data_IF_765980720341
#
_entry.id   IF_765980720341
#
_cell.length_a   1.000
_cell.length_b   1.000
_cell.length_c   1.000
_cell.angle_alpha   90.00
_cell.angle_beta   90.00
_cell.angle_gamma   90.00
#
_symmetry.space_group_name_H-M   'P 1'
#
loop_
_entity.id
_entity.type
_entity.pdbx_description
1 polymer ?
#
# COMPACT_ATOMS: atom_id res chain seq x y z
N UNK A 1 6.19 2.49 15.79
CA UNK A 1 4.84 2.28 14.97
C UNK A 1 5.36 2.10 13.34
N UNK A 2 4.52 1.48 13.17
CA UNK A 2 4.01 1.38 11.44
C UNK A 2 3.26 1.44 11.27
N UNK A 3 3.19 2.16 10.18
CA UNK A 3 1.29 3.21 8.96
C UNK A 3 1.70 2.19 7.68
N UNK A 4 0.90 1.63 7.94
CA UNK A 4 0.52 0.98 5.98
C UNK A 4 -0.36 1.57 5.12
N UNK A 5 -0.67 2.00 3.74
CA UNK A 5 -1.47 3.06 3.12
C UNK A 5 -1.31 2.11 2.07
N UNK A 6 -2.74 1.26 2.25
CA UNK A 6 -3.52 0.86 0.93
C UNK A 6 -3.94 1.99 0.48
N UNK A 7 -4.75 1.56 -1.37
CA UNK A 7 -5.24 2.96 -1.93
C UNK A 7 -6.01 2.70 -3.19
N UNK A 8 -6.84 3.20 -3.66
CA UNK A 8 -7.51 3.50 -4.90
C UNK A 8 -6.75 4.12 -5.68
N UNK A 9 -6.92 4.31 -7.33
CA UNK A 9 -5.66 5.02 -8.05
C UNK A 9 -6.33 6.62 -7.81
N UNK A 10 -5.86 7.84 -7.38
CA UNK A 10 -5.98 9.16 -7.40
C UNK A 10 -6.24 9.69 -6.15
N UNK A 11 -6.25 8.76 -5.07
CA UNK A 11 -6.24 9.06 -3.43
C UNK A 11 -5.49 9.76 -2.95
N UNK A 12 -4.48 10.25 -3.79
CA UNK A 12 -3.23 11.20 -2.82
C UNK A 12 -2.49 10.05 -1.47
N UNK A 13 -2.20 8.97 -1.83
CA UNK A 13 -1.71 8.88 -1.06
C UNK A 13 -0.31 8.76 -0.68
N UNK A 14 0.71 9.29 -1.65
CA UNK A 14 2.02 9.37 -1.58
C UNK A 14 1.98 10.60 -0.79
N UNK A 15 1.17 11.95 -1.17
CA UNK A 15 1.16 13.14 -0.57
C UNK A 15 0.85 13.13 1.17
N UNK A 16 -0.05 12.21 1.17
CA UNK A 16 -0.58 11.72 2.42
C UNK A 16 0.79 11.54 3.69
N UNK A 17 1.24 10.30 2.54
CA UNK A 17 2.28 9.53 3.36
C UNK A 17 3.69 10.33 4.01
N UNK A 18 3.93 11.41 2.62
CA UNK A 18 4.88 12.03 3.18
C UNK A 18 4.63 13.19 4.49
N UNK A 19 3.34 13.85 4.30
CA UNK A 19 2.98 14.34 5.42
C UNK A 19 3.29 13.56 6.85
N UNK A 20 2.29 12.48 6.81
CA UNK A 20 2.36 11.66 8.11
C UNK A 20 4.32 11.46 8.27
N UNK A 21 4.93 11.42 7.58
CA UNK A 21 6.23 11.02 7.77
C UNK A 21 6.93 11.94 7.99
N UNK A 22 6.92 13.65 7.54
CA UNK A 22 7.13 14.42 8.17
C UNK A 22 6.31 15.37 9.58
N UNK A 23 5.17 14.89 9.60
CA UNK A 23 4.77 14.70 11.26
C UNK A 23 5.20 14.31 12.30
N UNK A 24 5.57 12.92 11.85
CA UNK A 24 6.13 11.54 13.02
C UNK A 24 7.63 11.44 13.34
N UNK A 25 8.15 12.62 11.86
CA UNK A 25 9.49 11.97 11.75
C UNK A 25 10.36 10.97 11.66
N UNK A 26 9.58 9.55 10.92
CA UNK A 26 9.49 8.82 10.49
C UNK A 26 10.12 8.12 9.16
N UNK A 27 10.65 7.17 8.62
CA UNK A 27 11.05 6.89 7.32
C UNK A 27 9.79 7.02 6.23
N UNK A 28 9.67 7.18 5.37
CA UNK A 28 8.50 6.56 4.33
C UNK A 28 9.03 5.90 2.92
N UNK A 29 8.45 5.01 3.04
CA UNK A 29 8.68 3.72 1.65
C UNK A 29 7.54 4.01 1.04
N UNK A 30 8.08 4.06 -0.61
CA UNK A 30 7.24 3.81 -1.77
C UNK A 30 7.53 2.12 -2.34
N UNK A 31 6.88 1.88 -2.99
CA UNK A 31 7.58 0.94 -4.22
C UNK A 31 8.93 1.26 -4.27
N UNK A 32 9.53 2.46 -4.92
CA UNK A 32 10.88 3.16 -5.81
C UNK A 32 12.02 2.80 -4.47
N UNK A 33 11.88 3.40 -3.29
CA UNK A 33 12.74 3.04 -2.40
C UNK A 33 12.31 1.74 -1.61
N UNK A 34 11.91 0.96 -1.48
CA UNK A 34 11.86 -0.27 -1.32
C UNK A 34 12.72 -1.39 -1.85
N UNK A 35 12.28 -1.34 -3.32
CA UNK A 35 12.90 -1.81 -4.72
C UNK A 35 14.96 -1.58 -4.52
N UNK A 36 15.10 -0.28 -4.03
CA UNK A 36 16.59 0.67 -4.29
C UNK A 36 16.95 -0.40 -2.11
N UNK A 37 16.31 -0.17 -1.48
CA UNK A 37 16.86 -1.35 -0.07
C UNK A 37 16.91 -2.63 -0.15
N UNK A 38 15.90 -2.96 -1.17
CA UNK A 38 16.36 -4.72 -1.45
C UNK A 38 17.32 -4.99 -2.43
N UNK A 39 17.48 -3.99 -3.77
CA UNK A 39 19.23 -3.92 -3.95
C UNK A 39 20.55 -3.96 -3.27
N UNK A 40 20.46 -2.96 -2.17
CA UNK A 40 21.35 -2.42 -1.38
C UNK A 40 21.72 -3.85 0.10
N UNK A 41 20.45 -4.32 0.16
CA UNK A 41 20.39 -5.49 0.88
C UNK A 41 20.90 -6.66 -0.21
N UNK A 42 20.58 -6.70 -1.12
CA UNK A 42 21.39 -8.01 -2.04
C UNK A 42 20.20 -9.10 -2.41
N UNK A 43 19.18 -8.65 -2.04
CA UNK A 43 18.06 -9.72 -1.79
C UNK A 43 16.78 -9.59 -2.95
N UNK A 44 17.31 -8.32 -4.20
CA UNK A 44 16.50 -7.98 -5.12
C UNK A 44 15.83 -8.88 -5.63
N UNK A 45 17.05 -10.29 -6.11
CA UNK A 45 16.71 -10.75 -7.17
C UNK A 45 15.52 -12.15 -6.75
N UNK A 46 15.35 -12.37 -4.94
CA UNK A 46 14.38 -13.02 -4.46
C UNK A 46 13.22 -12.48 -4.86
N UNK A 47 13.25 -11.54 -5.06
CA UNK A 47 11.89 -10.40 -4.81
C UNK A 47 11.46 -9.79 -6.41
N UNK A 48 12.23 -10.09 -7.32
CA UNK A 48 11.70 -9.09 -8.94
C UNK A 48 9.78 -9.03 -8.94
N UNK A 49 9.62 -10.02 -8.93
CA UNK A 49 8.07 -10.22 -9.39
C UNK A 49 7.37 -9.13 -8.31
N UNK A 50 7.92 -9.18 -6.99
CA UNK A 50 7.08 -7.97 -6.11
C UNK A 50 7.41 -7.00 -6.39
N UNK A 51 8.25 -6.36 -6.64
CA UNK A 51 8.67 -4.96 -7.07
C UNK A 51 7.85 -4.88 -8.81
N UNK A 52 7.67 -5.55 -9.45
CA UNK A 52 7.12 -4.87 -10.57
C UNK A 52 5.86 -4.70 -10.48
N UNK A 53 5.13 -3.81 -10.99
CA UNK A 53 3.91 -3.80 -11.66
C UNK A 53 3.12 -4.67 -12.81
N UNK A 54 3.84 -5.34 -12.69
CA UNK A 54 2.80 -6.60 -13.99
C UNK A 54 1.64 -6.76 -13.41
N UNK A 55 0.59 -6.70 -14.08
CA UNK A 55 -0.27 -7.71 -14.18
C UNK A 55 0.10 -8.75 -13.98
N UNK A 56 -0.32 -9.21 -12.92
CA UNK A 56 0.35 -11.30 -12.28
C UNK A 56 -0.52 -11.55 -13.74
N UNK A 57 -0.29 -12.42 -14.65
CA UNK A 57 -0.31 -13.05 -15.77
C UNK A 57 -1.45 -13.68 -15.73
N UNK A 58 -2.72 -13.56 -16.30
CA UNK A 58 -4.17 -14.36 -16.36
C UNK A 58 -3.77 -15.60 -15.88
N UNK A 59 -2.51 -16.55 -16.48
CA UNK A 59 -2.44 -17.67 -15.98
C UNK A 59 -1.89 -17.91 -14.96
N UNK A 60 -0.66 -16.95 -14.26
CA UNK A 60 -0.16 -16.92 -13.12
C UNK A 60 -1.27 -17.08 -12.17
N UNK A 61 -2.51 -15.89 -12.10
CA UNK A 61 -3.49 -15.77 -11.35
C UNK A 61 -4.56 -17.04 -11.49
N UNK A 62 -4.75 -17.70 -12.63
CA UNK A 62 -5.49 -18.65 -12.93
C UNK A 62 -4.67 -19.79 -11.96
N UNK A 63 -3.52 -20.24 -11.91
CA UNK A 63 -2.58 -21.41 -11.47
C UNK A 63 -2.28 -21.16 -10.10
N UNK A 64 -2.75 -19.95 -9.34
CA UNK A 64 -2.09 -19.23 -7.88
C UNK A 64 -3.64 -19.80 -7.42
N UNK A 65 -4.50 -19.21 -7.99
CA UNK A 65 -6.20 -19.63 -7.60
C UNK A 65 -6.92 -21.17 -7.00
N UNK A 66 -5.76 -21.90 -8.49
CA UNK A 66 -6.10 -23.43 -8.22
C UNK A 66 -5.33 -24.34 -8.09
N UNK A 67 -4.19 -24.04 -7.34
CA UNK A 67 -2.79 -24.91 -7.05
C UNK A 67 -2.40 -24.62 -5.83
N UNK A 68 -2.17 -25.91 -4.73
CA UNK A 68 -1.28 -25.94 -3.30
C UNK A 68 0.00 -25.90 -3.31
N UNK A 69 0.58 -25.68 -4.36
CA UNK A 69 2.04 -25.46 -4.01
C UNK A 69 2.76 -24.12 -3.98
N UNK A 70 2.55 -23.04 -4.92
CA UNK A 70 3.07 -21.62 -5.06
C UNK A 70 2.98 -20.83 -3.92
N UNK A 71 2.01 -21.10 -2.67
CA UNK A 71 1.75 -20.62 -1.57
C UNK A 71 3.40 -20.09 -1.03
N UNK A 72 4.17 -21.01 -0.78
CA UNK A 72 5.65 -21.16 -0.26
C UNK A 72 6.55 -19.97 -0.89
N UNK A 73 6.73 -19.39 -2.34
CA UNK A 73 7.02 -18.76 -3.32
C UNK A 73 6.40 -17.35 -2.70
N UNK A 74 5.51 -17.69 -2.89
CA UNK A 74 4.14 -16.01 -2.82
C UNK A 74 4.59 -15.20 -0.73
N UNK A 75 4.99 -16.39 -0.33
CA UNK A 75 4.96 -16.19 1.23
C UNK A 75 6.73 -15.61 1.61
N UNK A 76 7.57 -16.01 0.58
CA UNK A 76 9.06 -15.57 1.00
C UNK A 76 9.36 -14.04 0.52
N UNK A 77 8.20 -13.40 -0.63
CA UNK A 77 8.79 -12.20 -0.73
C UNK A 77 7.70 -11.34 -0.04
N UNK A 78 6.82 -11.66 0.73
CA UNK A 78 6.09 -10.72 1.70
C UNK A 78 7.11 -11.17 3.29
N UNK A 79 8.01 -12.36 3.70
CA UNK A 79 8.68 -12.44 4.61
C UNK A 79 10.01 -11.48 4.53
N UNK A 80 10.47 -11.79 3.06
CA UNK A 80 11.97 -10.41 2.51
C UNK A 80 11.62 -9.10 3.30
N UNK A 81 10.31 -8.70 2.90
CA UNK A 81 9.84 -7.36 3.21
C UNK A 81 9.84 -7.26 4.99
N UNK A 82 9.06 -8.42 5.29
CA UNK A 82 8.97 -8.01 6.75
C UNK A 82 10.61 -7.97 7.45
N UNK A 83 11.23 -8.82 7.25
CA UNK A 83 12.87 -8.51 7.78
C UNK A 83 13.44 -8.02 7.14
N UNK A 84 13.31 -6.80 5.67
CA UNK A 84 13.76 -5.63 5.27
C UNK A 84 13.46 -4.43 6.01
N UNK A 85 12.38 -4.41 6.79
CA UNK A 85 11.83 -3.42 7.68
C UNK A 85 11.55 -3.76 9.38
N UNK A 86 12.02 -5.09 9.88
CA UNK A 86 12.07 -5.66 11.11
C UNK A 86 11.08 -4.90 11.65
N UNK A 87 11.46 -4.23 12.89
CA UNK A 87 10.94 -3.63 13.80
C UNK A 87 11.34 -2.32 14.23
N UNK A 88 11.38 -1.55 12.83
CA UNK A 88 11.69 -0.65 12.57
C UNK A 88 10.12 0.44 12.58
N UNK A 89 10.13 1.84 12.85
CA UNK A 89 9.53 2.87 12.74
C UNK A 89 9.14 3.18 11.06
N UNK A 90 7.98 3.11 10.74
CA UNK A 90 7.75 3.82 8.94
C UNK A 90 6.88 3.56 8.67
N UNK A 91 6.10 4.16 7.11
CA UNK A 91 5.51 4.21 6.67
C UNK A 91 5.06 3.81 5.23
N UNK A 92 4.51 2.61 4.91
CA UNK A 92 4.42 1.97 3.87
C UNK A 92 3.84 2.09 2.71
N UNK A 93 3.64 2.41 1.88
CA UNK A 93 2.22 2.64 0.75
C UNK A 93 2.71 1.53 0.00
N UNK A 94 1.39 0.62 -0.19
CA UNK A 94 0.78 -0.45 -1.12
C UNK A 94 1.57 -1.64 -0.36
N UNK A 95 2.34 -2.42 -1.33
CA UNK A 95 2.65 -3.98 -1.18
C UNK A 95 2.28 -4.74 -0.05
N UNK A 96 0.94 -5.19 -0.27
CA UNK A 96 0.43 -5.87 1.51
C UNK A 96 1.05 -5.07 2.45
N UNK A 97 1.32 -4.26 2.42
CA UNK A 97 1.85 -3.71 4.06
C UNK A 97 0.64 -3.87 5.07
N UNK A 98 -0.34 -3.97 5.13
CA UNK A 98 -1.25 -4.59 5.93
C UNK A 98 -1.27 -5.75 6.17
N UNK A 99 -0.94 -6.42 5.32
CA UNK A 99 -1.23 -7.89 5.58
C UNK A 99 0.24 -8.55 6.22
N UNK A 100 1.36 -7.96 5.94
CA UNK A 100 2.98 -8.04 5.66
C UNK A 100 3.00 -7.67 7.42
N UNK A 101 2.23 -6.69 8.42
CA UNK A 101 2.55 -6.24 9.48
C UNK A 101 1.39 -6.77 10.61
N UNK A 102 0.43 -7.25 9.86
CA UNK A 102 -1.11 -7.67 10.76
C UNK A 102 -0.83 -7.94 11.85
N UNK A 103 0.63 -8.95 12.14
CA UNK A 103 0.55 -9.18 13.49
C UNK A 103 1.64 -7.99 14.91
N UNK A 104 1.93 -6.91 14.33
CA UNK A 104 2.87 -6.10 14.97
C UNK A 104 1.29 -5.09 15.53
N UNK A 105 1.60 -4.82 17.13
CA UNK A 105 0.77 -4.38 18.29
C UNK A 105 0.60 -3.24 17.33
N UNK A 106 1.74 -2.48 16.99
CA UNK A 106 1.95 -1.08 16.64
C UNK A 106 1.75 -0.63 15.37
N UNK A 107 0.83 -1.29 14.17
CA UNK A 107 0.42 -1.58 13.46
C UNK A 107 -0.70 -0.11 13.08
N UNK A 108 -0.78 0.92 12.16
CA UNK A 108 -1.90 1.36 11.70
C UNK A 108 -2.06 0.80 10.28
N UNK A 109 -3.15 0.23 10.35
CA UNK A 109 -3.38 0.10 8.16
C UNK A 109 -4.22 0.69 8.27
N UNK A 110 -4.60 1.57 6.77
CA UNK A 110 -5.18 2.50 6.49
C UNK A 110 -5.30 1.93 4.59
N UNK A 111 -6.68 2.39 4.51
CA UNK A 111 -7.25 1.97 3.12
C UNK A 111 -7.75 3.50 2.83
N UNK A 112 -7.70 4.21 1.49
CA UNK A 112 -7.95 5.57 1.35
C UNK A 112 -8.77 4.93 -0.12
N UNK A 113 -9.97 5.50 -0.37
CA UNK A 113 -10.67 5.10 -0.86
C UNK A 113 -11.29 6.78 -2.01
N UNK A 114 -11.96 6.50 -2.76
CA UNK A 114 -12.59 7.55 -3.62
C UNK A 114 -14.04 7.46 -4.61
N UNK A 115 -14.59 8.57 -5.09
CA UNK A 115 -15.71 8.02 -5.87
C UNK A 115 -14.51 7.83 -7.47
N UNK A 116 -15.10 7.29 -8.09
CA UNK A 116 -14.70 7.01 -8.91
C UNK A 116 -14.60 8.72 -10.04
N UNK A 117 -15.44 9.42 -10.02
CA UNK A 117 -15.29 10.53 -10.90
C UNK A 117 -14.58 11.57 -10.30
N UNK A 118 -14.74 11.61 -8.90
CA UNK A 118 -13.79 12.17 -8.14
C UNK A 118 -12.03 12.12 -8.29
N UNK A 119 -11.82 10.91 -8.67
CA UNK A 119 -10.02 9.94 -8.66
C UNK A 119 -10.15 10.04 -10.09
N UNK A 120 -10.57 10.03 -11.01
CA UNK A 120 -10.27 10.20 -12.93
C UNK A 120 -10.14 11.84 -12.78
N UNK A 121 -10.80 12.94 -11.82
CA UNK A 121 -10.55 14.43 -12.19
C UNK A 121 -9.16 14.58 -11.40
N UNK A 122 -8.71 13.69 -10.08
CA UNK A 122 -7.63 13.89 -9.39
C UNK A 122 -6.40 14.01 -9.89
N UNK A 123 -6.42 12.50 -11.26
CA UNK A 123 -5.24 12.43 -12.38
C UNK A 123 -5.47 12.49 -13.37
N UNK A 124 -6.67 12.90 -13.68
CA UNK A 124 -6.49 14.08 -15.08
C UNK A 124 -5.76 15.43 -14.64
N UNK A 125 -6.04 15.86 -13.65
CA UNK A 125 -5.37 16.98 -12.96
C UNK A 125 -3.73 16.66 -13.20
N UNK A 126 -3.64 15.76 -12.43
CA UNK A 126 -1.51 15.45 -11.84
C UNK A 126 -1.36 15.10 -12.90
N UNK A 127 -1.79 13.82 -13.96
CA UNK A 127 -1.10 13.81 -15.13
C UNK A 127 -1.38 14.79 -16.09
N UNK A 128 -1.96 15.43 -16.57
CA UNK A 128 -2.17 16.78 -17.15
C UNK A 128 -2.65 15.87 -18.45
N UNK A 129 -3.25 14.65 -18.75
CA UNK A 129 -4.23 14.12 -19.39
C UNK A 129 -6.04 14.22 -19.61
N UNK A 130 -6.32 13.75 -20.70
CA UNK A 130 -7.72 13.74 -21.02
C UNK A 130 -8.60 12.83 -19.72
N UNK A 131 -9.47 13.53 -19.22
CA UNK A 131 -10.52 12.65 -18.17
C UNK A 131 -10.31 10.90 -19.34
N UNK A 132 -11.21 10.94 -20.09
CA UNK A 132 -10.97 9.40 -21.25
C UNK A 132 -9.92 8.58 -20.42
N UNK A 133 -8.52 9.29 -20.86
CA UNK A 133 -7.57 8.65 -20.45
C UNK A 133 -6.78 8.18 -19.35
N UNK A 134 -7.32 9.59 -18.01
CA UNK A 134 -7.25 9.14 -16.54
C UNK A 134 -8.32 8.08 -16.17
N UNK A 135 -9.20 7.68 -16.85
CA UNK A 135 -10.29 6.62 -16.61
C UNK A 135 -9.70 5.37 -16.87
N UNK A 136 -8.79 5.56 -18.41
CA UNK A 136 -8.48 4.25 -18.16
C UNK A 136 -7.19 4.11 -17.29
N UNK A 137 -6.35 5.10 -17.21
CA UNK A 137 -5.38 4.79 -16.15
C UNK A 137 -5.87 4.16 -14.49
N UNK A 138 -6.94 4.85 -14.05
CA UNK A 138 -7.81 4.54 -12.81
C UNK A 138 -8.08 2.98 -12.82
N UNK A 139 -8.77 2.57 -13.85
CA UNK A 139 -9.13 1.14 -13.95
C UNK A 139 -7.94 0.45 -13.77
N UNK A 140 -7.02 0.21 -14.79
CA UNK A 140 -5.74 0.00 -14.71
C UNK A 140 -4.87 -0.26 -14.06
N UNK A 141 -4.71 0.49 -13.28
CA UNK A 141 -3.88 0.66 -11.74
C UNK A 141 -5.03 -0.04 -10.84
N UNK A 142 -6.07 0.28 -10.66
CA UNK A 142 -6.91 -0.34 -9.47
C UNK A 142 -7.10 -1.76 -9.74
N UNK A 143 -7.40 -2.47 -10.89
CA UNK A 143 -7.20 -4.11 -11.39
C UNK A 143 -6.00 -4.90 -11.11
N UNK A 144 -4.93 -3.57 -11.56
CA UNK A 144 -3.78 -4.36 -11.30
C UNK A 144 -3.41 -4.46 -9.94
N UNK A 145 -4.05 -3.74 -9.08
CA UNK A 145 -3.60 -3.83 -7.46
C UNK A 145 -4.65 -4.89 -6.41
N UNK A 146 -5.79 -4.97 -7.54
CA UNK A 146 -6.79 -6.22 -7.45
C UNK A 146 -6.23 -7.21 -7.50
N UNK A 147 -5.62 -7.69 -8.04
CA UNK A 147 -4.64 -9.09 -8.90
C UNK A 147 -3.89 -9.11 -7.81
N UNK A 148 -2.73 -8.41 -7.84
CA UNK A 148 -1.48 -8.35 -6.90
C UNK A 148 -1.97 -8.72 -5.30
N UNK A 149 -3.18 -7.99 -5.06
CA UNK A 149 -3.28 -8.04 -3.64
C UNK A 149 -3.57 -9.68 -3.44
N UNK A 150 -4.62 -10.06 -4.22
CA UNK A 150 -5.38 -11.52 -4.06
C UNK A 150 -4.08 -12.58 -4.67
N UNK A 151 -3.23 -12.30 -5.15
CA UNK A 151 -2.22 -13.34 -5.11
C UNK A 151 -1.00 -13.21 -4.42
N UNK A 152 -0.82 -12.09 -3.84
CA UNK A 152 -0.15 -12.13 -2.54
C UNK A 152 -0.60 -12.78 -0.75
N UNK A 153 -1.83 -12.36 -0.68
CA UNK A 153 -2.76 -12.81 0.72
C UNK A 153 -3.58 -13.24 0.08
N UNK A 154 -4.13 -13.83 -0.94
CA UNK A 154 -5.49 -14.45 -0.87
C UNK A 154 -6.75 -13.55 -0.34
N UNK A 155 -6.84 -11.97 -0.24
CA UNK A 155 -7.54 -11.66 0.49
C UNK A 155 -8.25 -10.60 -0.59
N UNK A 156 -9.04 -10.16 -0.24
CA UNK A 156 -10.11 -9.49 -1.33
C UNK A 156 -9.24 -7.77 -0.58
N UNK A 157 -8.96 -7.19 -2.11
CA UNK A 157 -8.44 -5.75 -1.48
C UNK A 157 -9.36 -4.77 -1.45
N UNK A 158 -9.12 -4.20 -0.33
CA UNK A 158 -10.01 -3.11 0.33
C UNK A 158 -11.49 -3.62 0.94
N UNK A 159 -11.07 -5.30 1.70
CA UNK A 159 -12.15 -5.32 2.32
C UNK A 159 -12.17 -4.26 3.69
N UNK A 160 -13.04 -3.50 4.25
CA UNK A 160 -13.27 -2.85 5.62
C UNK A 160 -12.63 -3.73 6.46
N UNK A 161 -12.98 -5.07 6.82
CA UNK A 161 -12.35 -5.89 8.03
C UNK A 161 -10.51 -6.10 8.12
N UNK A 162 -9.94 -5.39 7.32
CA UNK A 162 -8.76 -5.82 6.73
C UNK A 162 -7.74 -4.70 6.92
N UNK A 163 -8.61 -3.39 7.80
CA UNK A 163 -7.89 -2.54 7.92
C UNK A 163 -8.39 -1.31 8.84
N UNK A 164 -7.69 -0.69 9.54
CA UNK A 164 -8.24 0.06 11.37
C UNK A 164 -9.01 1.26 10.55
N UNK A 165 -8.40 2.02 9.17
CA UNK A 165 -9.47 2.89 8.68
C UNK A 165 -9.77 2.83 7.01
N UNK A 166 -10.49 3.48 7.01
CA UNK A 166 -11.21 3.31 5.35
C UNK A 166 -11.91 4.12 5.49
N UNK A 167 -11.50 5.12 4.49
CA UNK A 167 -12.31 6.29 4.22
C UNK A 167 -12.25 7.06 2.60
N UNK A 168 -12.88 7.99 2.37
CA UNK A 168 -12.99 9.12 1.35
C UNK A 168 -12.05 9.97 1.61
N UNK A 169 -10.17 9.42 0.94
CA UNK A 169 -9.50 10.80 1.12
C UNK A 169 -9.65 12.11 -0.09
N UNK A 170 -10.07 11.35 -0.93
CA UNK A 170 -10.05 12.49 -2.11
C UNK A 170 -11.42 13.61 -1.70
N UNK A 171 -12.20 13.09 -1.24
CA UNK A 171 -13.60 13.68 -0.35
C UNK A 171 -13.03 14.54 0.65
N UNK A 172 -12.01 14.47 1.69
CA UNK A 172 -11.65 15.02 2.65
C UNK A 172 -10.63 15.97 1.99
N UNK A 173 -9.38 15.51 1.50
CA UNK A 173 -8.20 16.23 0.96
C UNK A 173 -7.03 15.72 1.94
N UNK A 174 -5.61 15.82 1.32
CA UNK A 174 -4.51 15.78 1.87
C UNK A 174 -4.49 16.09 3.72
N UNK A 175 -4.98 17.53 3.82
CA UNK A 175 -4.75 17.43 5.16
C UNK A 175 -5.23 17.03 6.46
N UNK A 176 -6.77 17.06 6.07
CA UNK A 176 -7.70 16.49 6.93
C UNK A 176 -7.51 15.05 6.81
N UNK A 177 -7.17 14.14 5.94
CA UNK A 177 -6.98 13.03 6.00
C UNK A 177 -5.47 12.53 6.92
N UNK A 178 -4.58 13.19 6.90
CA UNK A 178 -3.56 13.33 7.95
C UNK A 178 -3.64 13.67 8.90
N UNK A 179 -4.76 14.74 9.64
CA UNK A 179 -5.55 14.86 10.68
C UNK A 179 -6.24 13.61 11.37
N UNK A 180 -6.86 13.45 10.15
CA UNK A 180 -7.79 11.86 10.83
C UNK A 180 -6.95 10.76 11.25
N UNK A 181 -6.03 10.70 10.38
CA UNK A 181 -4.96 9.60 10.45
C UNK A 181 -4.23 9.84 12.22
N UNK A 182 -3.61 10.69 12.43
CA UNK A 182 -3.15 11.46 13.44
C UNK A 182 -4.20 11.11 14.68
N UNK A 183 -4.94 11.35 14.60
CA UNK A 183 -6.26 11.49 15.70
C UNK A 183 -6.56 10.19 16.04
N UNK A 184 -6.65 8.85 15.14
CA UNK A 184 -6.88 7.73 15.39
C UNK A 184 -5.47 6.99 16.44
N UNK A 185 -4.67 7.51 15.63
CA UNK A 185 -3.25 7.17 16.26
C UNK A 185 -2.83 7.73 17.93
N UNK A 186 -3.32 9.01 17.85
CA UNK A 186 -3.26 9.58 19.37
C UNK A 186 -4.26 8.60 20.11
N UNK A 187 -5.84 7.87 19.76
CA UNK A 187 -6.67 7.79 20.34
C UNK A 187 -6.08 5.99 20.56
N UNK A 188 -5.42 5.44 20.10
CA UNK A 188 -4.71 4.34 20.39
C UNK A 188 -3.54 4.07 21.59
N UNK A 189 -3.05 5.69 21.78
CA UNK A 189 -2.32 5.30 22.79
C UNK A 189 -0.70 5.04 22.02
N UNK A 190 -0.72 5.29 20.98
CA UNK A 190 0.80 4.15 19.97
C UNK A 190 1.30 5.77 20.34
N UNK A 191 3.04 5.40 20.58
CA UNK A 191 3.77 6.86 21.21
C UNK A 191 4.67 6.29 20.39
N UNK A 192 5.48 7.23 19.75
CA UNK A 192 6.83 7.04 19.06
C UNK A 192 7.76 6.22 19.94
N UNK A 193 8.44 5.80 20.00
CA UNK A 193 9.66 4.96 20.60
C UNK A 193 10.49 5.99 20.47
N UNK A 194 10.75 6.46 22.47
CA UNK A 194 11.86 7.55 22.26
C UNK A 194 13.08 6.74 21.65
N UNK A 195 14.01 7.77 20.89
CA UNK A 195 15.38 7.02 20.12
C UNK A 195 16.76 6.90 21.41
#
# INVERSE_FOLDING_TARGET
>A
MIITIARQCGCGALHIGEQLAARYDIPFYTRKSLLEMARVKGVLAEMDDFFEERPVDELQFAISTLGHDEGLLHSRALDILSDMIGQSECIIVGRCGNYIFRHRSDLVSVFLKGREADRIRAVAAEEGVTPRKAAAIVHDMDDSRVRYHMYYTHLQWGNSADYDLCFDSVKLGTEKSVALIGQYIEGLGIRRKEA
#
